data_IF_179001035537
#
_entry.id   IF_179001035537
#
_cell.length_a   1.000
_cell.length_b   1.000
_cell.length_c   1.000
_cell.angle_alpha   90.00
_cell.angle_beta   90.00
_cell.angle_gamma   90.00
#
_symmetry.space_group_name_H-M   'P 1'
#
loop_
_entity.id
_entity.type
_entity.pdbx_description
1 polymer ?
#
# COMPACT_ATOMS: atom_id res chain seq x y z
N UNK A 1 -4.60 -12.14 12.00
CA UNK A 1 -5.50 -11.01 12.66
C UNK A 1 -3.89 -9.47 12.80
N UNK A 2 -3.34 -10.03 13.15
CA UNK A 2 -1.86 -8.88 13.32
C UNK A 2 -2.02 -7.93 12.50
N UNK A 3 -1.33 -8.68 11.05
CA UNK A 3 -1.40 -8.42 9.67
C UNK A 3 -2.41 -7.30 9.23
N UNK A 4 -3.21 -7.84 9.67
CA UNK A 4 -4.85 -6.32 9.06
C UNK A 4 -5.03 -5.65 9.92
N UNK A 5 -4.32 -5.94 11.34
CA UNK A 5 -4.68 -4.46 12.23
C UNK A 5 -3.70 -3.37 11.76
N UNK A 6 -2.50 -3.71 11.40
CA UNK A 6 -1.29 -2.96 10.98
C UNK A 6 -1.79 -2.76 9.35
N UNK A 7 -2.26 -2.82 9.02
CA UNK A 7 -2.75 -2.67 7.46
C UNK A 7 -3.52 -1.28 7.56
N UNK A 8 -4.68 -1.85 8.70
CA UNK A 8 -5.92 -0.67 8.91
C UNK A 8 -5.55 0.72 9.87
N UNK A 9 -4.33 0.49 10.37
CA UNK A 9 -3.56 1.80 11.45
C UNK A 9 -3.22 2.31 10.13
N UNK A 10 -2.78 1.73 8.89
CA UNK A 10 -1.77 2.74 8.11
C UNK A 10 -2.27 3.18 7.09
N UNK A 11 -3.45 2.88 6.53
CA UNK A 11 -4.82 3.51 5.77
C UNK A 11 -5.52 4.37 6.57
N UNK A 12 -6.07 4.16 7.69
CA UNK A 12 -6.60 5.24 8.54
C UNK A 12 -5.47 6.61 8.69
N UNK A 13 -4.10 6.17 8.71
CA UNK A 13 -3.08 7.45 8.88
C UNK A 13 -3.28 7.99 7.35
N UNK A 14 -3.23 7.39 6.15
CA UNK A 14 -3.06 7.73 4.78
C UNK A 14 -4.32 8.52 4.64
N UNK A 15 -5.64 7.99 5.09
CA UNK A 15 -6.87 8.45 4.35
C UNK A 15 -7.06 9.77 5.40
N UNK A 16 -6.60 9.71 6.51
CA UNK A 16 -6.59 11.12 7.92
C UNK A 16 -5.85 12.18 7.57
N UNK A 17 -4.68 12.03 7.08
CA UNK A 17 -3.56 12.82 7.58
C UNK A 17 -2.67 12.94 6.07
N UNK A 18 -2.67 11.73 5.59
CA UNK A 18 -1.24 12.13 4.58
C UNK A 18 -1.97 12.34 3.14
N UNK A 19 -3.09 11.67 2.57
CA UNK A 19 -4.06 12.30 1.42
C UNK A 19 -4.38 13.90 1.72
N UNK A 20 -5.11 13.47 2.96
CA UNK A 20 -5.54 15.06 3.01
C UNK A 20 -4.46 16.25 3.40
N UNK A 21 -3.39 15.87 3.80
CA UNK A 21 -2.53 16.95 3.81
C UNK A 21 -1.76 17.21 2.14
N UNK A 22 -1.88 16.46 1.35
CA UNK A 22 -1.44 17.29 -0.08
C UNK A 22 -2.76 18.14 -0.74
N UNK A 23 -4.17 17.64 -0.45
CA UNK A 23 -5.11 18.44 -1.11
C UNK A 23 -4.98 20.08 -1.12
N UNK A 24 -4.44 20.40 -0.20
CA UNK A 24 -4.34 22.21 -0.24
C UNK A 24 -3.06 22.43 -0.91
N UNK A 25 -2.05 21.94 -1.50
CA UNK A 25 -1.06 22.32 -2.35
C UNK A 25 -1.59 21.35 -3.88
N UNK A 26 -2.80 20.85 -4.40
CA UNK A 26 -3.09 21.20 -5.29
C UNK A 26 -2.87 21.84 -6.10
N UNK A 27 -2.82 21.74 -7.34
CA UNK A 27 -2.26 23.46 -8.28
C UNK A 27 -3.95 23.44 -9.58
N UNK A 28 -4.39 22.09 -9.67
CA UNK A 28 -5.71 22.50 -10.23
C UNK A 28 -7.09 21.86 -9.68
N UNK A 29 -8.27 21.90 -9.85
CA UNK A 29 -9.26 21.14 -9.06
C UNK A 29 -9.13 19.29 -9.96
N UNK A 30 -8.73 19.05 -10.94
CA UNK A 30 -8.47 17.90 -11.54
C UNK A 30 -7.72 17.25 -10.02
N UNK A 31 -6.45 17.94 -9.67
CA UNK A 31 -5.73 17.46 -9.05
C UNK A 31 -6.21 17.29 -7.45
N UNK A 32 -6.75 17.82 -7.26
CA UNK A 32 -7.83 17.94 -5.36
C UNK A 32 -8.21 17.23 -5.67
N UNK A 33 -9.60 17.09 -6.87
CA UNK A 33 -10.39 15.78 -6.92
C UNK A 33 -9.50 14.45 -6.55
N UNK A 34 -8.67 14.49 -7.08
CA UNK A 34 -7.83 13.18 -7.24
C UNK A 34 -7.09 12.54 -5.79
N UNK A 35 -6.80 13.79 -4.69
CA UNK A 35 -6.28 13.69 -3.76
C UNK A 35 -7.29 13.19 -2.92
N UNK A 36 -8.73 14.22 -3.07
CA UNK A 36 -9.93 14.16 -2.20
C UNK A 36 -10.34 12.34 -2.19
N UNK A 37 -10.23 11.80 -3.82
CA UNK A 37 -10.68 10.47 -3.81
C UNK A 37 -9.67 9.61 -2.83
N UNK A 38 -8.34 9.50 -3.57
CA UNK A 38 -7.43 9.01 -2.37
C UNK A 38 -7.85 8.79 -0.94
N UNK A 39 -8.32 10.14 -0.07
CA UNK A 39 -8.66 10.09 0.94
C UNK A 39 -10.10 9.08 1.43
N UNK A 40 -10.35 9.27 0.12
CA UNK A 40 -12.16 8.42 0.58
C UNK A 40 -11.23 6.99 0.44
N UNK A 41 -10.60 6.83 -0.88
CA UNK A 41 -10.52 5.11 -0.91
C UNK A 41 -9.87 4.75 0.20
N UNK A 42 -8.93 5.13 0.83
CA UNK A 42 -8.66 4.98 1.91
C UNK A 42 -9.53 4.23 3.04
N UNK A 43 -10.55 5.28 3.32
CA UNK A 43 -11.64 4.64 4.33
C UNK A 43 -12.11 3.57 4.09
N UNK A 44 -12.32 3.24 2.38
CA UNK A 44 -12.81 2.27 2.29
C UNK A 44 -11.66 1.00 2.27
N UNK A 45 -10.84 0.99 1.97
CA UNK A 45 -10.07 0.32 2.91
C UNK A 45 -10.40 -0.30 4.05
N UNK A 46 -9.78 0.40 4.58
CA UNK A 46 -10.54 0.55 6.29
C UNK A 46 -11.46 -0.45 6.66
N UNK A 47 -12.55 0.27 5.97
CA UNK A 47 -14.07 -0.60 6.28
C UNK A 47 -13.63 -2.07 5.47
N UNK A 48 -12.85 -2.29 4.57
CA UNK A 48 -12.88 -4.05 3.75
C UNK A 48 -12.08 -4.83 4.69
N UNK A 49 -10.93 -3.65 5.52
CA UNK A 49 -10.42 -4.61 6.90
C UNK A 49 -11.35 -5.08 7.41
N UNK A 50 -12.15 -4.37 8.28
CA UNK A 50 -13.11 -4.60 9.03
C UNK A 50 -14.14 -5.82 8.77
N UNK A 51 -14.60 -5.61 7.84
CA UNK A 51 -15.76 -7.02 7.09
C UNK A 51 -14.37 -8.44 7.26
N UNK A 52 -13.41 -7.83 6.85
CA UNK A 52 -12.49 -9.53 7.62
C UNK A 52 -12.55 -9.79 8.69
N UNK A 53 -12.23 -8.56 9.25
CA UNK A 53 -12.01 -8.89 10.91
C UNK A 53 -13.18 -9.77 11.38
N UNK A 54 -14.52 -9.24 10.99
CA UNK A 54 -15.62 -9.63 11.39
C UNK A 54 -16.02 -10.90 11.13
N UNK A 55 -15.30 -11.26 9.62
CA UNK A 55 -15.87 -12.65 8.84
C UNK A 55 -14.60 -14.03 9.73
N UNK A 56 -13.24 -13.12 10.32
CA UNK A 56 -12.01 -14.18 10.17
C UNK A 56 -11.93 -14.51 11.59
N UNK A 57 -12.39 -13.78 13.05
CA UNK A 57 -12.01 -13.89 13.92
C UNK A 57 -13.38 -13.03 15.17
N UNK A 58 -13.50 -13.51 16.35
CA UNK A 58 -14.19 -13.28 17.15
C UNK A 58 -13.74 -11.70 17.87
N UNK A 59 -14.63 -10.68 18.29
CA UNK A 59 -14.40 -9.32 19.22
C UNK A 59 -13.35 -9.57 20.08
N UNK A 60 -13.25 -10.30 21.08
CA UNK A 60 -12.12 -10.57 21.83
C UNK A 60 -10.77 -10.48 21.28
N UNK A 61 -10.47 -11.90 19.82
CA UNK A 61 -9.31 -11.99 19.55
C UNK A 61 -9.32 -10.24 18.59
N UNK A 62 -9.93 -9.48 17.54
CA UNK A 62 -9.75 -8.45 17.50
C UNK A 62 -9.55 -7.21 18.30
N UNK A 63 -9.89 -7.14 19.24
CA UNK A 63 -9.51 -6.44 20.26
C UNK A 63 -8.27 -6.81 20.77
N UNK A 64 -7.59 -7.79 20.92
CA UNK A 64 -6.19 -8.38 21.05
C UNK A 64 -5.06 -7.55 20.28
N UNK A 65 -5.69 -8.32 18.63
CA UNK A 65 -4.73 -7.66 17.80
C UNK A 65 -4.77 -6.52 17.65
N UNK A 66 -5.64 -5.46 17.59
CA UNK A 66 -5.56 -4.00 17.80
C UNK A 66 -4.71 -3.64 19.11
N UNK A 67 -5.05 -4.26 20.33
CA UNK A 67 -3.97 -3.49 21.33
C UNK A 67 -2.11 -4.30 21.20
N UNK A 68 -2.21 -5.35 20.84
CA UNK A 68 -0.53 -5.67 20.18
C UNK A 68 -0.29 -4.44 19.25
N UNK A 69 -1.08 -4.21 18.10
CA UNK A 69 -0.90 -3.34 17.07
C UNK A 69 -0.44 -1.84 17.72
N UNK A 70 -1.12 -1.25 19.02
CA UNK A 70 -0.82 -0.39 19.77
C UNK A 70 0.74 -0.36 20.28
N UNK A 71 1.14 -1.48 20.95
CA UNK A 71 1.75 -1.90 21.63
C UNK A 71 3.44 -2.29 20.94
N UNK A 72 3.32 -2.56 19.70
CA UNK A 72 3.97 -3.21 19.01
C UNK A 72 5.29 -1.98 18.41
N UNK A 73 6.44 -2.00 19.05
CA UNK A 73 7.37 -1.31 18.90
C UNK A 73 7.92 -0.70 17.53
N UNK A 74 8.01 -1.44 16.33
CA UNK A 74 8.10 -1.57 14.64
C UNK A 74 6.43 -0.96 13.95
N UNK A 75 5.42 -1.12 14.76
CA UNK A 75 4.40 -0.47 14.09
C UNK A 75 4.16 0.89 14.43
N UNK A 76 4.56 1.15 15.39
CA UNK A 76 4.60 2.44 16.40
C UNK A 76 5.53 3.63 15.36
N UNK A 77 6.55 2.60 15.25
CA UNK A 77 7.85 3.61 14.67
C UNK A 77 7.52 3.52 13.29
N UNK A 78 6.98 2.85 12.40
CA UNK A 78 6.79 3.37 11.03
C UNK A 78 5.89 4.40 11.01
N UNK A 79 4.66 4.07 12.04
CA UNK A 79 3.68 5.34 11.74
C UNK A 79 4.03 6.39 12.14
N UNK A 80 4.81 6.97 13.11
CA UNK A 80 5.68 7.76 13.54
C UNK A 80 6.68 8.61 12.64
N UNK A 81 7.18 7.92 11.90
CA UNK A 81 8.00 7.97 10.78
C UNK A 81 7.55 9.06 9.77
N UNK A 82 6.46 8.46 9.54
CA UNK A 82 5.88 8.98 8.02
C UNK A 82 4.63 9.99 8.36
N UNK A 83 4.33 10.04 10.20
CA UNK A 83 3.81 10.91 10.56
C UNK A 83 4.76 12.34 10.50
N UNK A 84 5.77 12.47 11.28
CA UNK A 84 6.86 13.17 11.26
C UNK A 84 6.95 13.86 9.21
N UNK A 85 6.72 13.63 8.65
CA UNK A 85 7.29 13.78 6.89
C UNK A 85 6.53 14.67 6.91
N UNK A 86 4.75 14.34 7.03
CA UNK A 86 3.84 15.02 6.72
C UNK A 86 3.65 15.99 7.68
N UNK A 87 4.13 16.66 9.64
CA UNK A 87 4.14 17.28 9.93
C UNK A 87 4.89 18.54 9.61
N UNK A 88 5.94 18.25 8.64
CA UNK A 88 7.18 19.23 8.56
C UNK A 88 6.23 20.49 7.28
N UNK A 89 4.64 20.35 6.69
CA UNK A 89 4.64 21.08 6.02
C UNK A 89 5.11 20.91 4.14
N UNK A 90 6.25 20.49 4.58
CA UNK A 90 7.01 20.56 3.23
C UNK A 90 6.51 19.11 2.17
N UNK A 91 5.92 19.68 1.09
CA UNK A 91 4.67 19.17 -0.17
C UNK A 91 5.76 18.38 -0.86
N UNK A 92 7.15 17.80 -0.62
CA UNK A 92 7.84 17.51 -1.17
C UNK A 92 7.60 15.96 -0.32
N UNK A 93 8.13 16.67 0.86
CA UNK A 93 8.67 15.42 1.76
C UNK A 93 6.63 14.65 2.34
N UNK A 94 5.87 15.41 2.08
CA UNK A 94 4.58 14.67 2.11
C UNK A 94 4.58 13.39 1.15
N UNK A 95 4.45 14.07 -0.35
CA UNK A 95 4.65 13.07 -1.29
C UNK A 95 5.50 11.97 -1.34
N UNK A 96 6.94 12.43 -0.96
CA UNK A 96 7.87 11.23 -0.42
C UNK A 96 7.04 10.12 0.40
N UNK A 97 6.44 10.68 1.79
CA UNK A 97 5.82 9.46 2.62
C UNK A 97 4.56 8.93 2.15
N UNK A 98 4.08 9.98 1.33
CA UNK A 98 2.85 8.90 0.71
C UNK A 98 3.16 8.20 -0.32
N UNK A 99 4.18 8.43 -1.06
CA UNK A 99 5.15 6.89 -1.83
C UNK A 99 5.58 6.19 -1.27
N UNK A 100 6.43 6.58 -0.33
CA UNK A 100 6.67 5.20 0.95
C UNK A 100 5.67 4.17 1.39
N UNK A 101 4.41 4.80 1.48
CA UNK A 101 3.11 4.31 2.13
C UNK A 101 3.10 3.22 1.67
N UNK A 102 2.24 4.00 0.24
CA UNK A 102 1.62 3.55 -0.49
C UNK A 102 2.31 2.10 -1.38
N UNK A 103 3.44 2.31 -2.18
CA UNK A 103 4.64 1.45 -2.19
C UNK A 103 4.96 0.67 -2.20
N UNK A 104 5.53 0.64 -0.39
CA UNK A 104 6.52 -0.32 0.05
C UNK A 104 5.66 -0.85 1.74
N UNK A 105 5.56 0.20 2.30
CA UNK A 105 4.75 -0.34 3.91
C UNK A 105 3.66 -0.52 3.62
N UNK A 106 2.64 -1.06 2.85
CA UNK A 106 1.48 -1.81 2.85
C UNK A 106 2.28 -3.45 2.60
N UNK A 107 3.00 -3.49 2.08
CA UNK A 107 3.20 -4.70 1.23
C UNK A 107 3.65 -5.94 2.43
N UNK A 108 4.01 -5.55 3.35
CA UNK A 108 4.57 -6.73 4.72
C UNK A 108 3.03 -7.43 4.61
N UNK A 109 1.99 -6.42 5.07
CA UNK A 109 0.66 -6.60 5.35
C UNK A 109 -0.19 -7.53 4.47
N UNK A 110 0.71 -7.34 3.02
CA UNK A 110 -0.71 -7.65 1.73
C UNK A 110 0.06 -8.87 1.52
N UNK A 111 1.07 -9.77 2.19
CA UNK A 111 2.46 -10.46 2.17
C UNK A 111 1.39 -12.28 2.07
N UNK A 112 0.51 -11.68 3.91
CA UNK A 112 -0.33 -13.13 4.33
C UNK A 112 -1.33 -13.42 3.72
N UNK A 113 -2.18 -12.53 3.16
CA UNK A 113 -3.58 -12.93 1.92
C UNK A 113 -2.87 -13.71 0.50
N UNK A 114 -2.56 -13.12 0.28
CA UNK A 114 -1.73 -13.47 -1.20
C UNK A 114 -1.22 -15.12 -1.08
N UNK A 115 -0.55 -15.30 -0.62
CA UNK A 115 0.65 -16.20 0.60
C UNK A 115 -0.64 -17.75 0.84
N UNK A 116 -1.90 -17.35 1.46
CA UNK A 116 -2.32 -17.97 2.12
C UNK A 116 -3.54 -18.16 0.90
N UNK A 117 -4.06 -17.48 -0.22
CA UNK A 117 -4.73 -17.66 -1.03
C UNK A 117 -4.05 -18.85 -2.31
N UNK A 118 -2.47 -18.63 -2.34
CA UNK A 118 -1.75 -19.25 -2.93
C UNK A 118 -2.32 -20.76 -2.77
N UNK A 119 -2.59 -21.34 -1.74
CA UNK A 119 -2.72 -22.26 -1.11
C UNK A 119 -4.29 -22.90 -0.88
N UNK A 120 -5.02 -21.63 -1.69
CA UNK A 120 -6.83 -21.84 -1.33
C UNK A 120 -7.74 -21.92 -0.06
N UNK A 121 -6.47 -20.63 0.86
CA UNK A 121 -7.37 -20.08 1.81
C UNK A 121 -7.38 -18.96 1.81
N UNK A 122 -8.56 -18.32 2.60
CA UNK A 122 -9.11 -17.32 2.67
C UNK A 122 -9.46 -16.71 1.24
N UNK A 123 -9.54 -17.15 -0.01
CA UNK A 123 -9.44 -16.45 -0.94
C UNK A 123 -10.20 -15.17 -1.19
N UNK A 124 -11.72 -15.34 -0.75
CA UNK A 124 -12.08 -14.19 -0.53
C UNK A 124 -11.27 -12.62 0.14
N UNK A 125 -11.19 -13.17 0.90
CA UNK A 125 -10.42 -12.18 1.47
C UNK A 125 -9.12 -11.31 0.76
N UNK A 126 -8.22 -12.68 0.34
CA UNK A 126 -7.07 -11.93 -0.69
C UNK A 126 -7.81 -10.95 -2.32
N UNK A 127 -9.20 -11.68 -2.32
CA UNK A 127 -9.44 -10.68 -3.47
C UNK A 127 -10.19 -9.58 -3.49
N UNK A 128 -10.42 -9.24 -1.95
CA UNK A 128 -10.69 -7.81 -1.30
C UNK A 128 -8.86 -7.08 -1.34
N UNK A 129 -8.17 -7.90 -0.94
CA UNK A 129 -6.96 -7.36 -0.75
C UNK A 129 -6.23 -7.08 -2.23
N UNK A 130 -6.47 -7.66 -2.69
CA UNK A 130 -6.49 -7.44 -4.81
C UNK A 130 -7.00 -6.69 -5.53
N UNK A 131 -8.34 -6.06 -4.81
CA UNK A 131 -8.43 -4.76 -5.20
C UNK A 131 -7.82 -3.32 -4.66
N UNK A 132 -7.60 -3.64 -3.16
CA UNK A 132 -6.60 -2.57 -2.80
C UNK A 132 -5.55 -2.57 -3.09
N UNK A 133 -4.74 -3.63 -3.01
CA UNK A 133 -3.17 -3.67 -4.21
C UNK A 133 -3.16 -2.92 -5.49
N UNK A 134 -4.75 -2.67 -5.92
CA UNK A 134 -4.61 -1.95 -7.05
C UNK A 134 -4.77 -0.33 -6.90
N UNK A 135 -5.58 -0.43 -6.05
CA UNK A 135 -5.84 1.39 -5.87
C UNK A 135 -4.64 2.19 -5.44
N UNK A 136 -3.86 1.13 -4.55
CA UNK A 136 -2.35 1.68 -3.81
C UNK A 136 -1.29 1.30 -5.34
N UNK A 137 -1.32 0.77 -6.11
CA UNK A 137 -0.43 0.81 -7.06
C UNK A 137 -0.96 2.44 -7.75
N UNK A 138 -1.75 2.68 -8.04
CA UNK A 138 -2.22 3.83 -8.91
C UNK A 138 -1.71 5.22 -7.88
N UNK A 139 -2.47 4.98 -6.52
CA UNK A 139 -2.30 6.24 -5.16
C UNK A 139 -0.60 6.50 -5.25
N UNK A 140 0.49 5.18 -4.94
CA UNK A 140 1.70 5.09 -5.24
C UNK A 140 2.06 6.12 -6.57
N UNK A 141 1.77 5.58 -7.64
CA UNK A 141 1.96 5.81 -9.12
C UNK A 141 1.96 7.67 -8.75
N UNK A 142 0.74 8.04 -8.78
CA UNK A 142 -0.19 9.28 -9.13
C UNK A 142 0.70 10.13 -8.26
N UNK A 143 1.48 9.69 -7.25
CA UNK A 143 1.43 11.22 -5.98
C UNK A 143 3.23 10.98 -6.47
N UNK A 144 3.82 9.54 -7.05
CA UNK A 144 5.13 9.66 -7.21
C UNK A 144 5.45 10.70 -8.88
N UNK A 145 3.90 10.63 -9.75
CA UNK A 145 4.04 11.67 -11.04
C UNK A 145 4.37 12.78 -10.60
N UNK A 146 3.48 13.26 -9.51
CA UNK A 146 3.47 14.81 -9.07
C UNK A 146 4.57 15.04 -8.49
N UNK A 147 5.50 14.13 -7.69
CA UNK A 147 6.50 14.62 -7.18
C UNK A 147 7.72 14.70 -8.62
N UNK A 148 7.63 14.19 -9.34
CA UNK A 148 8.74 14.07 -10.48
C UNK A 148 8.28 15.19 -11.65
N UNK A 149 6.94 15.77 -11.67
CA UNK A 149 6.10 17.14 -12.74
C UNK A 149 6.76 18.07 -11.73
N UNK A 150 6.53 18.24 -10.31
CA UNK A 150 6.93 19.45 -9.86
C UNK A 150 8.23 19.77 -9.93
N UNK A 151 9.55 18.84 -9.89
CA UNK A 151 10.70 18.68 -10.30
C UNK A 151 11.32 18.51 -11.50
N UNK A 152 10.28 18.52 -12.55
CA UNK A 152 10.74 18.45 -14.23
C UNK A 152 11.61 19.33 -14.55
N UNK A 153 11.48 20.47 -13.87
CA UNK A 153 12.38 21.59 -14.26
C UNK A 153 13.37 22.46 -13.46
N UNK A 154 13.98 21.33 -12.36
CA UNK A 154 14.69 21.14 -11.54
C UNK A 154 15.78 19.79 -11.28
N UNK A 155 15.95 19.53 -12.14
CA UNK A 155 16.72 18.29 -12.03
C UNK A 155 17.98 18.41 -11.04
N UNK A 156 18.53 19.30 -10.68
CA UNK A 156 19.33 19.72 -9.47
C UNK A 156 18.97 18.91 -8.10
N UNK A 157 17.61 19.45 -7.79
CA UNK A 157 17.02 19.56 -6.75
C UNK A 157 16.40 18.12 -6.47
N UNK A 158 16.06 17.63 -8.06
CA UNK A 158 15.63 16.16 -7.82
C UNK A 158 17.09 15.39 -7.64
N UNK A 159 17.65 15.38 -8.15
CA UNK A 159 19.02 14.76 -7.54
C UNK A 159 19.55 15.11 -6.30
N UNK A 160 19.75 16.22 -5.52
CA UNK A 160 20.23 16.09 -4.06
C UNK A 160 18.67 15.69 -3.51
N UNK A 161 17.81 15.24 -3.68
CA UNK A 161 16.61 14.81 -2.38
C UNK A 161 17.18 13.36 -2.39
N UNK A 162 17.37 12.90 -3.40
CA UNK A 162 17.81 11.32 -3.78
C UNK A 162 18.50 10.50 -2.73
N UNK A 163 19.55 11.38 -1.70
CA UNK A 163 20.25 11.09 -0.49
C UNK A 163 19.29 10.38 0.83
N UNK A 164 18.64 11.88 0.77
CA UNK A 164 17.93 11.75 1.65
C UNK A 164 16.07 10.86 1.75
N UNK A 165 16.06 10.47 0.35
CA UNK A 165 15.11 9.41 0.14
C UNK A 165 15.63 8.03 0.29
N UNK A 166 16.50 7.68 0.10
CA UNK A 166 17.13 6.33 0.22
C UNK A 166 17.18 6.27 1.99
N UNK A 167 17.93 7.17 2.57
CA UNK A 167 18.12 7.25 4.16
C UNK A 167 16.33 6.91 4.84
N UNK A 168 15.63 7.66 3.85
CA UNK A 168 14.50 7.35 4.73
C UNK A 168 13.95 6.04 4.05
N UNK A 169 14.12 5.69 2.78
CA UNK A 169 13.77 4.13 2.34
C UNK A 169 14.56 3.09 3.38
N UNK A 170 15.68 3.41 3.67
CA UNK A 170 16.38 2.59 4.32
C UNK A 170 16.24 2.50 5.96
N UNK A 171 15.86 3.12 6.64
CA UNK A 171 15.22 3.28 8.10
C UNK A 171 14.36 2.64 8.00
N UNK A 172 12.95 2.61 7.02
CA UNK A 172 11.96 2.06 7.28
C UNK A 172 12.06 0.86 6.63
N UNK A 173 13.12 0.27 5.74
CA UNK A 173 13.15 -0.95 5.62
C UNK A 173 13.66 -2.06 6.74
N UNK A 174 14.76 -1.21 7.73
CA UNK A 174 15.29 -2.07 8.85
C UNK A 174 14.28 -2.31 9.78
N UNK A 175 13.28 -1.08 9.82
CA UNK A 175 12.35 -1.51 10.96
C UNK A 175 11.14 -2.40 10.24
N UNK A 176 10.79 -2.39 8.93
CA UNK A 176 10.02 -3.43 8.58
C UNK A 176 10.44 -4.60 8.29
N UNK A 177 12.03 -4.95 8.21
CA UNK A 177 12.21 -6.38 8.33
C UNK A 177 12.38 -6.54 9.35
N UNK A 178 12.46 -6.25 10.69
CA UNK A 178 12.38 -6.26 12.26
C UNK A 178 10.85 -6.55 12.68
N UNK A 179 9.66 -6.17 12.00
CA UNK A 179 8.60 -6.40 12.27
C UNK A 179 8.09 -7.07 11.20
N UNK A 180 8.77 -7.98 10.13
CA UNK A 180 8.63 -8.95 9.47
C UNK A 180 8.85 -10.26 9.99
N UNK A 181 9.95 -10.22 11.02
CA UNK A 181 10.40 -11.45 11.89
C UNK A 181 9.14 -11.56 12.93
N UNK A 182 9.03 -10.51 13.37
CA UNK A 182 7.85 -10.41 14.49
C UNK A 182 6.88 -11.42 14.21
N UNK A 183 6.01 -11.27 12.85
CA UNK A 183 5.32 -11.71 12.28
C UNK A 183 5.15 -13.13 11.57
N UNK A 184 6.26 -13.57 10.75
CA UNK A 184 6.40 -13.88 10.10
C UNK A 184 7.38 -15.27 10.27
N UNK A 185 8.33 -15.01 11.18
CA UNK A 185 9.32 -15.73 11.65
C UNK A 185 8.87 -16.97 11.78
N UNK A 186 7.82 -17.93 12.73
CA UNK A 186 7.08 -18.71 13.14
C UNK A 186 6.41 -19.41 11.91
N UNK A 187 6.06 -19.05 10.85
CA UNK A 187 5.57 -19.44 9.31
C UNK A 187 6.67 -19.78 8.69
N UNK A 188 8.14 -19.50 9.04
CA UNK A 188 9.26 -19.41 8.04
C UNK A 188 9.08 -18.90 6.78
N UNK A 189 8.49 -17.55 6.87
CA UNK A 189 8.09 -16.71 5.40
C UNK A 189 8.74 -15.30 5.82
N UNK A 190 9.63 -14.97 6.46
CA UNK A 190 10.27 -13.82 6.73
C UNK A 190 11.44 -13.65 5.78
N UNK A 191 12.13 -14.17 5.79
CA UNK A 191 13.05 -13.94 4.42
C UNK A 191 12.44 -13.57 3.28
N UNK A 192 11.12 -14.49 2.50
CA UNK A 192 10.90 -14.59 1.31
C UNK A 192 9.33 -13.00 1.54
N UNK A 193 9.13 -12.67 2.83
CA UNK A 193 8.53 -11.42 3.21
C UNK A 193 9.73 -9.54 2.78
N UNK A 194 10.61 -10.17 3.15
CA UNK A 194 12.22 -9.34 3.15
C UNK A 194 12.49 -9.50 1.52
N UNK A 195 11.96 -10.27 1.05
CA UNK A 195 12.65 -10.31 -0.83
C UNK A 195 11.25 -9.68 -1.21
N UNK A 196 10.17 -9.65 -0.96
CA UNK A 196 8.97 -9.32 -1.35
C UNK A 196 9.23 -7.24 -0.98
N UNK A 197 9.31 -7.01 0.13
CA UNK A 197 9.65 -5.96 0.65
C UNK A 197 10.59 -5.35 -0.31
N UNK A 198 11.99 -5.39 -0.63
CA UNK A 198 13.01 -4.93 -1.83
C UNK A 198 12.32 -4.73 -3.16
N UNK A 199 11.47 -5.55 -3.47
CA UNK A 199 10.72 -5.63 -4.56
C UNK A 199 9.64 -4.00 -4.87
N UNK A 200 9.15 -3.73 -3.56
CA UNK A 200 8.38 -3.04 -3.66
C UNK A 200 9.02 -1.51 -3.25
N UNK A 201 10.16 -1.48 -2.37
CA UNK A 201 10.86 -0.74 -2.44
C UNK A 201 11.35 -0.11 -3.36
N UNK A 202 12.24 -1.14 -4.18
CA UNK A 202 12.48 -0.43 -5.79
C UNK A 202 11.20 0.23 -6.19
N UNK A 203 10.18 -0.38 -6.69
CA UNK A 203 8.63 0.06 -6.68
C UNK A 203 8.75 1.77 -6.43
N UNK A 204 8.88 1.84 -5.34
CA UNK A 204 9.11 3.19 -4.56
C UNK A 204 9.61 4.18 -4.99
N UNK A 205 10.92 3.64 -5.45
CA UNK A 205 11.69 4.55 -5.67
C UNK A 205 11.71 4.92 -7.62
N UNK A 206 11.11 4.11 -8.11
CA UNK A 206 10.75 4.33 -9.47
C UNK A 206 9.97 4.96 -9.70
N UNK A 207 8.95 5.14 -8.58
CA UNK A 207 7.85 6.15 -9.07
C UNK A 207 8.06 7.65 -8.41
N UNK A 208 9.10 7.70 -7.88
CA UNK A 208 9.53 8.70 -7.22
C UNK A 208 10.66 9.12 -8.44
N UNK A 209 10.97 8.29 -9.53
CA UNK A 209 11.78 8.62 -10.39
C UNK A 209 13.23 8.54 -10.30
N UNK A 210 13.56 7.33 -9.54
CA UNK A 210 15.04 6.84 -9.01
C UNK A 210 15.33 5.26 -9.45
N UNK A 211 16.63 5.29 -10.00
CA UNK A 211 16.99 3.76 -10.44
C UNK A 211 16.88 3.03 -8.89
N UNK A 212 16.30 1.94 -8.80
CA UNK A 212 16.62 0.87 -8.24
C UNK A 212 17.46 0.59 -6.99
N UNK A 213 17.53 0.15 -6.09
CA UNK A 213 18.49 0.59 -4.76
C UNK A 213 18.94 -0.99 -4.65
N UNK A 214 17.90 -2.37 -4.69
CA UNK A 214 18.27 -3.42 -4.63
C UNK A 214 18.56 -4.26 -5.45
N UNK A 215 19.33 -4.91 -5.68
CA UNK A 215 19.38 -6.09 -6.69
C UNK A 215 18.69 -6.94 -7.32
N UNK A 216 18.32 -7.02 -8.66
CA UNK A 216 17.08 -8.00 -8.61
C UNK A 216 16.99 -9.36 -8.59
N UNK A 217 17.96 -10.01 -8.01
CA UNK A 217 18.40 -11.18 -7.43
C UNK A 217 17.91 -11.55 -6.20
N UNK A 218 17.93 -10.25 -5.35
CA UNK A 218 17.79 -10.08 -3.99
C UNK A 218 15.87 -9.66 -3.84
N UNK A 219 15.68 -9.36 -4.75
CA UNK A 219 13.73 -9.44 -5.14
C UNK A 219 12.96 -10.26 -5.38
N UNK A 220 13.53 -11.47 -5.41
CA UNK A 220 13.24 -13.18 -5.85
C UNK A 220 12.50 -13.33 -4.66
N UNK A 221 10.80 -13.29 -4.90
CA UNK A 221 9.95 -14.12 -3.50
C UNK A 221 8.97 -15.25 -4.29
N UNK A 222 7.92 -15.55 -3.36
CA UNK A 222 7.62 -17.06 -3.83
C UNK A 222 6.61 -16.52 -4.94
N UNK A 223 6.59 -17.49 -6.28
CA UNK A 223 5.69 -17.23 -7.47
C UNK A 223 4.16 -17.27 -7.30
N UNK A 224 3.92 -18.25 -6.33
CA UNK A 224 2.21 -18.55 -5.92
C UNK A 224 1.62 -16.81 -5.61
N UNK A 225 2.74 -16.36 -4.51
CA UNK A 225 2.52 -14.46 -4.51
C UNK A 225 2.17 -13.62 -5.56
N UNK A 226 3.14 -13.82 -6.76
CA UNK A 226 3.61 -13.19 -7.92
C UNK A 226 2.53 -13.58 -9.28
N UNK A 227 2.23 -14.54 -8.61
CA UNK A 227 1.02 -14.84 -9.71
C UNK A 227 -0.24 -14.21 -9.11
N UNK A 228 -0.77 -13.99 -7.59
CA UNK A 228 -1.50 -13.34 -7.06
C UNK A 228 -1.96 -11.85 -7.24
N UNK A 229 -0.80 -11.19 -7.59
CA UNK A 229 -0.75 -10.11 -7.82
C UNK A 229 -0.80 -9.57 -9.41
N UNK A 230 -1.11 -11.00 -10.32
CA UNK A 230 -2.29 -10.43 -11.29
C UNK A 230 -3.08 -10.36 -11.76
N UNK A 231 -3.22 -9.02 -11.89
CA UNK A 231 -5.05 -8.47 -12.41
C UNK A 231 -5.98 -9.86 -12.55
N UNK A 232 -5.14 -10.46 -13.49
CA UNK A 232 -6.18 -11.36 -14.10
C UNK A 232 -6.53 -13.03 -13.50
N UNK A 233 -5.94 -12.91 -12.40
CA UNK A 233 -6.22 -13.91 -11.26
C UNK A 233 -7.32 -13.90 -10.12
N UNK A 234 -7.90 -12.82 -10.21
CA UNK A 234 -9.14 -12.45 -9.86
C UNK A 234 -10.36 -13.34 -10.00
N UNK A 235 -10.35 -14.57 -9.57
CA UNK A 235 -11.58 -15.21 -9.69
C UNK A 235 -13.19 -14.71 -9.92
N UNK A 236 -13.51 -13.75 -9.30
CA UNK A 236 -15.02 -12.90 -9.27
C UNK A 236 -14.94 -11.69 -10.55
N UNK A 237 -13.80 -11.88 -11.87
CA UNK A 237 -13.96 -11.08 -12.52
C UNK A 237 -15.06 -11.50 -13.78
N UNK A 238 -15.05 -12.45 -14.02
CA UNK A 238 -15.93 -13.14 -14.64
C UNK A 238 -17.48 -12.59 -14.42
N UNK A 239 -18.22 -12.55 -13.08
CA UNK A 239 -19.40 -11.76 -13.30
C UNK A 239 -19.65 -10.79 -13.33
N UNK A 240 -18.65 -9.82 -12.71
CA UNK A 240 -18.23 -8.27 -12.99
C UNK A 240 -18.26 -8.00 -14.50
N UNK A 241 -17.66 -8.75 -15.73
CA UNK A 241 -18.08 -9.09 -17.07
C UNK A 241 -19.58 -9.10 -17.57
N UNK A 242 -19.93 -10.28 -16.72
CA UNK A 242 -21.37 -10.59 -17.06
C UNK A 242 -22.54 -9.26 -16.99
N UNK A 243 -22.29 -8.88 -16.07
CA UNK A 243 -23.26 -7.70 -15.44
C UNK A 243 -22.79 -6.36 -16.21
N UNK A 244 -21.78 -6.09 -16.42
CA UNK A 244 -21.73 -4.75 -17.42
C UNK A 244 -21.92 -5.78 -18.95
N UNK A 245 -21.92 -6.53 -19.39
CA UNK A 245 -22.62 -6.93 -20.83
C UNK A 245 -24.09 -7.01 -20.51
N UNK A 246 -24.34 -7.16 -20.16
CA UNK A 246 -26.14 -7.32 -19.59
C UNK A 246 -26.41 -5.87 -19.48
N UNK A 247 -26.16 -4.55 -18.41
CA UNK A 247 -26.27 -3.63 -18.90
C UNK A 247 -25.85 -2.29 -19.96
N UNK A 248 -25.21 -3.13 -20.65
CA UNK A 248 -24.96 -2.66 -21.73
C UNK A 248 -25.56 -3.33 -23.33
N UNK A 249 -26.35 -3.90 -23.03
CA UNK A 249 -27.21 -4.92 -23.86
C UNK A 249 -28.87 -3.84 -23.69
N UNK A 250 -29.29 -3.61 -22.03
CA UNK A 250 -30.60 -2.54 -21.93
C UNK A 250 -30.39 -1.24 -22.29
N UNK A 251 -28.83 -0.86 -22.54
CA UNK A 251 -29.39 0.53 -23.24
C UNK A 251 -28.99 0.77 -24.14
N UNK A 252 -29.59 0.01 -25.17
CA UNK A 252 -29.64 0.50 -26.63
C UNK A 252 -30.62 1.71 -26.54
N UNK A 253 -30.09 2.68 -27.43
CA UNK A 253 -31.05 4.09 -27.65
C UNK A 253 -32.06 3.92 -29.03
N UNK A 254 -32.36 2.96 -29.27
CA UNK A 254 -32.99 2.38 -30.57
C UNK A 254 -34.07 0.85 -29.89
N UNK A 255 -34.88 1.30 -28.88
CA UNK A 255 -36.37 0.94 -29.29
C UNK A 255 -37.87 1.58 -28.32
#
# INVERSE_FOLDING_TARGET
MKVFTGLTVLDTLQGTVGAVSLIPHAVTPQEEAVYTNIAFMESIHAKSYSNIFMTLASTPEIDEAFRWSRENEHMQYKARRILAEYATGDHERMMIASVMLESFLFYSGFYLPLRMASHGKITNSADIIRLIIRDEAVHGYYIGYKYQKKLERDKARHAANQGEIIDLLMDLYNNESHFTETVYDQLGWAEDVKAFLRYNANKAMNNLGYEAIFPQEECKFNAGVMTSLDPSANENRSEERRVGKECRSRWSPYH
#
